data_IF_504239575887
#
_entry.id   IF_504239575887
#
_cell.length_a   1.000
_cell.length_b   1.000
_cell.length_c   1.000
_cell.angle_alpha   90.00
_cell.angle_beta   90.00
_cell.angle_gamma   90.00
#
_symmetry.space_group_name_H-M   'P 1'
#
loop_
_entity.id
_entity.type
_entity.pdbx_description
1 polymer ?
#
# COMPACT_ATOMS: atom_id res chain seq x y z
N UNK A 1 -4.75 12.88 8.13
CA UNK A 1 -3.99 11.01 7.86
C UNK A 1 -4.85 10.38 7.63
N UNK A 2 -6.28 10.87 7.30
CA UNK A 2 -7.35 9.69 7.11
C UNK A 2 -7.56 9.30 5.61
N UNK A 3 -7.81 10.61 4.85
CA UNK A 3 -7.97 10.33 3.74
C UNK A 3 -6.92 9.28 2.78
N UNK A 4 -5.22 9.93 3.13
CA UNK A 4 -4.31 9.29 2.38
C UNK A 4 -3.99 7.28 2.72
N UNK A 5 -4.34 7.07 3.81
CA UNK A 5 -5.21 5.62 3.94
C UNK A 5 -6.22 5.19 3.28
N UNK A 6 -6.90 5.66 2.81
CA UNK A 6 -8.24 5.44 2.21
C UNK A 6 -7.58 5.39 0.63
N UNK A 7 -7.13 6.21 0.43
CA UNK A 7 -6.51 6.43 -1.14
C UNK A 7 -5.39 5.35 -1.37
N UNK A 8 -4.66 4.74 -0.40
CA UNK A 8 -3.72 3.69 -0.80
C UNK A 8 -4.52 2.42 -0.62
N UNK A 9 -5.63 1.99 0.39
CA UNK A 9 -6.37 0.89 0.34
C UNK A 9 -7.32 0.39 -1.44
N UNK A 10 -7.77 2.34 -1.58
CA UNK A 10 -8.65 2.31 -2.99
C UNK A 10 -7.40 1.68 -4.30
N UNK A 11 -6.33 2.33 -4.56
CA UNK A 11 -4.94 1.80 -4.80
C UNK A 11 -4.94 0.60 -5.07
N UNK A 12 -5.11 0.04 -4.04
CA UNK A 12 -4.64 -1.67 -3.71
C UNK A 12 -5.79 -2.48 -4.59
N UNK A 13 -7.37 -2.13 -3.74
CA UNK A 13 -8.29 -2.18 -4.70
C UNK A 13 -8.70 -2.56 -6.22
N UNK A 14 -8.36 -1.28 -6.75
CA UNK A 14 -8.10 -1.72 -8.09
C UNK A 14 -7.31 -1.96 -8.88
N UNK A 15 -5.73 -2.37 -8.50
CA UNK A 15 -4.77 -3.27 -8.79
C UNK A 15 -5.30 -4.43 -8.76
N UNK A 16 -5.69 -4.71 -7.52
CA UNK A 16 -6.18 -6.42 -7.25
C UNK A 16 -7.50 -6.41 -8.50
N UNK A 17 -8.32 -5.69 -8.83
CA UNK A 17 -9.10 -5.83 -9.49
C UNK A 17 -8.65 -6.06 -11.44
N UNK A 18 -7.68 -4.79 -11.62
CA UNK A 18 -6.99 -5.04 -12.92
C UNK A 18 -6.19 -6.32 -13.20
N UNK A 19 -5.82 -7.07 -12.01
CA UNK A 19 -5.16 -8.60 -12.01
C UNK A 19 -5.91 -9.19 -12.11
N UNK A 20 -7.13 -9.20 -11.91
CA UNK A 20 -8.16 -10.16 -12.17
C UNK A 20 -8.73 -10.06 -13.61
N UNK A 21 -8.97 -9.59 -13.98
CA UNK A 21 -9.10 -9.06 -15.03
C UNK A 21 -8.36 -9.61 -16.25
N UNK A 22 -6.76 -9.41 -15.86
CA UNK A 22 -5.56 -9.86 -16.98
C UNK A 22 -5.72 -11.29 -16.79
N UNK A 23 -6.49 -12.21 -15.89
CA UNK A 23 -6.46 -13.93 -15.82
C UNK A 23 -7.39 -14.36 -17.07
N UNK A 24 -8.06 -13.55 -17.50
CA UNK A 24 -9.23 -13.81 -18.72
C UNK A 24 -8.46 -13.47 -20.31
N UNK A 25 -7.51 -12.78 -20.24
CA UNK A 25 -6.81 -12.55 -21.55
C UNK A 25 -5.89 -13.52 -22.18
N UNK A 26 -4.81 -13.52 -20.74
CA UNK A 26 -3.55 -15.11 -20.89
C UNK A 26 -2.95 -15.28 -19.44
N UNK A 27 -2.92 -16.48 -19.50
CA UNK A 27 -2.80 -17.08 -18.22
C UNK A 27 -1.00 -16.73 -17.89
N UNK A 28 -0.19 -17.48 -18.65
CA UNK A 28 1.25 -17.16 -18.85
C UNK A 28 1.48 -15.51 -18.23
N UNK A 29 0.97 -14.59 -19.13
CA UNK A 29 1.40 -13.03 -18.71
C UNK A 29 0.51 -12.68 -17.52
N UNK A 30 -0.38 -13.46 -16.77
CA UNK A 30 -1.15 -13.09 -15.51
C UNK A 30 -0.25 -13.58 -14.36
N UNK A 31 0.09 -14.37 -14.57
CA UNK A 31 1.34 -15.33 -13.84
C UNK A 31 2.47 -14.56 -13.10
N UNK A 32 2.79 -13.89 -14.24
CA UNK A 32 4.38 -12.88 -14.09
C UNK A 32 3.57 -11.59 -13.75
N UNK A 33 2.62 -11.05 -14.34
CA UNK A 33 1.87 -9.58 -13.12
C UNK A 33 1.58 -9.88 -11.76
N UNK A 34 0.96 -11.79 -12.00
CA UNK A 34 0.59 -11.50 -10.03
C UNK A 34 1.63 -11.55 -9.58
N UNK A 35 2.68 -12.40 -9.90
CA UNK A 35 4.39 -11.93 -9.24
C UNK A 35 4.60 -10.43 -8.86
N UNK A 36 4.78 -9.77 -10.03
CA UNK A 36 4.88 -8.42 -9.63
C UNK A 36 3.71 -7.83 -8.88
N UNK A 37 2.65 -8.04 -8.84
CA UNK A 37 1.48 -7.11 -7.95
C UNK A 37 1.63 -7.98 -6.77
N UNK A 38 2.21 -8.88 -6.47
CA UNK A 38 2.76 -9.41 -4.76
C UNK A 38 3.60 -8.46 -4.59
N UNK A 39 4.43 -8.42 -4.94
CA UNK A 39 5.86 -7.35 -5.02
C UNK A 39 5.38 -5.92 -4.54
N UNK A 40 4.51 -5.53 -5.29
CA UNK A 40 3.98 -4.35 -5.52
C UNK A 40 3.17 -4.08 -4.00
N UNK A 41 2.24 -5.25 -3.44
CA UNK A 41 1.58 -5.27 -2.11
C UNK A 41 2.16 -5.59 -1.07
N UNK A 42 3.60 -6.02 -1.31
CA UNK A 42 4.54 -5.96 -0.12
C UNK A 42 5.21 -4.69 -0.25
N UNK A 43 5.77 -3.91 -1.02
CA UNK A 43 5.90 -2.88 -1.32
C UNK A 43 5.08 -1.67 -0.56
N UNK A 44 4.03 -1.47 -0.55
CA UNK A 44 2.76 -1.01 -0.10
C UNK A 44 2.73 -0.97 1.80
N UNK A 45 2.99 -2.10 1.81
CA UNK A 45 2.83 -2.66 3.16
C UNK A 45 3.92 -1.99 4.12
N UNK A 46 4.78 -1.93 3.75
CA UNK A 46 6.10 -2.00 3.89
C UNK A 46 6.06 0.05 4.15
N UNK A 47 5.31 0.70 3.10
CA UNK A 47 4.76 1.97 2.86
C UNK A 47 4.18 2.41 4.25
N UNK A 48 3.23 1.52 4.04
CA UNK A 48 2.05 1.83 5.34
C UNK A 48 2.53 1.63 6.78
N UNK A 49 3.54 0.75 6.58
CA UNK A 49 4.64 0.78 7.97
C UNK A 49 5.41 2.12 8.62
N UNK A 50 5.94 2.13 7.97
CA UNK A 50 6.55 3.28 7.72
C UNK A 50 5.94 4.60 7.79
N UNK A 51 4.80 4.61 7.22
CA UNK A 51 4.01 6.32 7.63
C UNK A 51 3.46 6.02 8.42
N UNK A 52 2.85 4.81 9.36
CA UNK A 52 2.62 4.27 10.88
C UNK A 52 3.62 4.47 11.90
N UNK A 53 4.92 4.58 11.41
CA UNK A 53 6.48 5.16 12.35
C UNK A 53 6.35 6.35 12.19
N UNK A 54 6.45 7.09 10.97
CA UNK A 54 6.47 8.61 10.99
C UNK A 54 5.64 8.97 11.81
N UNK A 55 4.52 8.83 11.67
CA UNK A 55 2.74 9.34 12.54
C UNK A 55 3.12 9.33 13.94
N UNK A 56 4.16 8.26 14.58
CA UNK A 56 4.35 8.28 15.68
C UNK A 56 5.74 9.28 16.33
N UNK A 57 6.61 9.23 15.07
CA UNK A 57 7.39 10.51 15.67
C UNK A 57 7.41 11.66 15.39
N UNK A 58 6.41 12.19 14.59
CA UNK A 58 5.77 13.53 14.41
C UNK A 58 4.90 13.69 15.84
N UNK A 59 4.54 12.60 16.69
CA UNK A 59 3.61 12.87 17.81
C UNK A 59 4.69 13.01 19.39
N UNK A 60 5.84 12.32 18.87
CA UNK A 60 6.54 12.43 19.81
C UNK A 60 7.58 13.09 19.72
N UNK A 61 8.14 13.99 18.99
CA UNK A 61 8.71 15.03 18.90
C UNK A 61 7.93 16.19 19.08
N UNK A 62 6.49 16.42 19.64
CA UNK A 62 6.09 17.13 19.62
C UNK A 62 5.46 17.61 21.33
N UNK A 63 5.83 16.59 22.13
CA UNK A 63 5.18 16.21 23.31
C UNK A 63 6.40 16.62 24.40
N UNK A 64 7.73 17.47 24.19
CA UNK A 64 8.98 17.19 25.09
C UNK A 64 9.61 18.86 25.04
N UNK A 65 8.34 19.93 24.69
CA UNK A 65 8.67 21.06 25.22
C UNK A 65 7.67 22.21 25.32
N UNK A 66 6.90 21.83 26.31
CA UNK A 66 5.92 22.83 26.86
C UNK A 66 4.97 21.89 27.91
N UNK A 67 5.36 21.91 29.00
CA UNK A 67 4.81 21.75 30.32
C UNK A 67 5.25 21.34 31.85
#
# INVERSE_FOLDING_TARGET
MQRMKQWLLWLALLGQLVCFVMLFINIWTAIIFYILYFAAVIILIIVLIAERKKEKEEDDQNDYHNY
#
